data_IF_090075987161
#
_entry.id   IF_090075987161
#
_cell.length_a   1.000
_cell.length_b   1.000
_cell.length_c   1.000
_cell.angle_alpha   90.00
_cell.angle_beta   90.00
_cell.angle_gamma   90.00
#
_symmetry.space_group_name_H-M   'P 1'
#
loop_
_entity.id
_entity.type
_entity.pdbx_description
1 polymer ?
#
# COMPACT_ATOMS: atom_id res chain seq x y z
N UNK A 1 23.76 50.33 -30.20
CA UNK A 1 23.50 48.62 -30.32
C UNK A 1 24.75 47.44 -30.30
N UNK A 2 24.53 47.33 -28.73
CA UNK A 2 25.59 46.46 -28.06
C UNK A 2 25.30 45.67 -26.90
N UNK A 3 23.97 44.60 -27.24
CA UNK A 3 23.19 43.77 -26.37
C UNK A 3 24.21 42.89 -25.73
N UNK A 4 24.43 42.46 -24.68
CA UNK A 4 25.70 42.43 -24.16
C UNK A 4 25.00 40.90 -23.84
N UNK A 5 24.79 39.82 -24.23
CA UNK A 5 24.11 38.21 -23.71
C UNK A 5 24.95 37.97 -22.72
N UNK A 6 24.41 37.85 -21.73
CA UNK A 6 24.30 37.19 -20.15
C UNK A 6 23.49 35.59 -20.80
N UNK A 7 24.69 34.42 -20.93
CA UNK A 7 24.71 33.46 -20.50
C UNK A 7 24.29 32.63 -19.81
N UNK A 8 23.09 32.36 -19.24
CA UNK A 8 22.21 31.33 -18.53
C UNK A 8 23.16 29.93 -18.23
N UNK A 9 24.16 29.97 -17.40
CA UNK A 9 24.37 28.63 -17.16
C UNK A 9 22.88 27.80 -16.13
N UNK A 10 22.21 27.17 -16.71
CA UNK A 10 21.80 26.24 -16.32
C UNK A 10 22.73 24.52 -15.75
N UNK A 11 23.06 24.29 -14.45
CA UNK A 11 23.90 23.36 -13.87
C UNK A 11 23.12 22.77 -13.90
N UNK A 12 22.83 21.18 -14.73
CA UNK A 12 22.13 20.07 -14.46
C UNK A 12 22.62 19.04 -13.64
N UNK A 13 23.26 19.18 -12.41
CA UNK A 13 23.38 18.31 -11.52
C UNK A 13 22.67 17.54 -10.89
N UNK A 14 21.65 16.72 -11.64
CA UNK A 14 20.88 15.56 -10.89
C UNK A 14 22.36 14.64 -10.61
N UNK A 15 22.52 14.41 -9.59
CA UNK A 15 23.11 13.23 -8.75
C UNK A 15 22.40 12.22 -9.21
N UNK A 16 22.18 11.30 -10.10
CA UNK A 16 22.08 10.12 -10.52
C UNK A 16 21.90 9.21 -8.74
N UNK A 17 20.90 9.16 -8.53
CA UNK A 17 20.91 7.97 -7.19
C UNK A 17 21.78 6.76 -7.73
N UNK A 18 22.36 5.82 -6.72
CA UNK A 18 22.80 4.85 -7.02
C UNK A 18 22.24 3.79 -6.84
N UNK A 19 21.45 3.14 -8.30
CA UNK A 19 21.24 2.17 -8.48
C UNK A 19 21.50 0.62 -7.56
N UNK A 20 21.67 0.41 -6.71
CA UNK A 20 22.23 -1.01 -6.06
C UNK A 20 20.60 -1.87 -6.18
N UNK A 21 21.10 -2.88 -7.12
CA UNK A 21 20.40 -3.85 -7.41
C UNK A 21 20.48 -5.02 -6.49
N UNK A 22 20.29 -4.66 -5.19
CA UNK A 22 19.67 -6.20 -3.77
C UNK A 22 18.80 -6.60 -4.66
N UNK A 23 19.34 -7.73 -5.44
CA UNK A 23 18.29 -9.06 -5.36
C UNK A 23 18.63 -9.77 -4.03
N UNK A 24 17.72 -9.05 -2.87
CA UNK A 24 17.26 -10.31 -1.88
C UNK A 24 15.78 -10.41 -2.41
N UNK A 25 15.86 -11.77 -2.05
CA UNK A 25 14.65 -12.42 -2.19
C UNK A 25 13.33 -11.66 -0.83
N UNK A 26 13.35 -10.68 -1.23
CA UNK A 26 12.02 -9.79 -0.33
C UNK A 26 10.58 -10.97 -0.49
N UNK A 27 11.28 -11.59 0.72
CA UNK A 27 9.60 -12.17 1.57
C UNK A 27 9.19 -11.58 2.10
N UNK A 28 7.83 -11.13 1.26
CA UNK A 28 6.56 -10.13 1.40
C UNK A 28 7.02 -10.07 2.96
N UNK A 29 6.61 -8.77 4.07
CA UNK A 29 6.30 -8.64 5.30
C UNK A 29 4.92 -9.63 5.95
N UNK A 30 5.10 -10.52 6.34
CA UNK A 30 4.20 -11.08 7.52
C UNK A 30 3.43 -9.88 8.18
N UNK A 31 2.57 -9.89 8.23
CA UNK A 31 1.68 -8.86 8.89
C UNK A 31 0.44 -9.71 9.58
N UNK A 32 0.07 -8.85 10.95
CA UNK A 32 -1.52 -9.35 11.36
C UNK A 32 -2.43 -8.15 11.63
N UNK A 33 -3.44 -7.78 11.34
CA UNK A 33 -4.62 -6.54 10.94
C UNK A 33 -5.62 -7.51 11.72
N UNK A 34 -6.26 -7.26 12.89
CA UNK A 34 -7.35 -7.80 13.96
C UNK A 34 -8.73 -6.27 14.31
N UNK A 35 -9.06 -6.86 14.42
CA UNK A 35 -10.15 -4.89 14.70
C UNK A 35 -11.66 -5.86 15.14
N UNK A 36 -12.62 -4.87 15.29
CA UNK A 36 -13.59 -5.03 15.41
C UNK A 36 -14.86 -4.03 14.63
N UNK A 37 -15.80 -4.79 14.00
CA UNK A 37 -17.00 -3.84 13.35
C UNK A 37 -18.03 -3.24 13.94
N UNK A 38 -18.09 -2.50 14.23
CA UNK A 38 -19.42 -1.45 14.53
C UNK A 38 -20.33 -0.88 14.12
N UNK A 39 -21.37 -1.64 13.83
CA UNK A 39 -22.53 -1.45 12.89
C UNK A 39 -23.85 -1.43 13.71
N UNK A 40 -25.07 -1.25 12.84
CA UNK A 40 -26.34 -1.90 13.20
C UNK A 40 -26.64 -2.98 12.43
N UNK A 41 -27.36 -3.99 12.73
CA UNK A 41 -27.79 -5.48 12.11
C UNK A 41 -26.92 -6.43 13.07
N UNK A 42 -26.94 -7.34 11.95
CA UNK A 42 -25.72 -8.72 12.70
C UNK A 42 -24.74 -8.57 12.18
N UNK A 43 -23.49 -8.96 12.89
CA UNK A 43 -21.93 -8.81 12.46
C UNK A 43 -21.53 -10.05 12.25
N UNK A 44 -22.16 -11.11 12.18
CA UNK A 44 -21.64 -12.40 11.94
C UNK A 44 -21.79 -12.42 10.44
N UNK A 45 -20.38 -13.10 9.78
CA UNK A 45 -20.37 -13.44 8.64
C UNK A 45 -20.18 -12.19 7.84
N UNK A 46 -20.04 -11.12 8.41
CA UNK A 46 -19.73 -9.92 7.62
C UNK A 46 -17.91 -9.97 6.78
N UNK A 47 -18.19 -9.84 5.35
CA UNK A 47 -16.84 -9.48 4.93
C UNK A 47 -15.92 -8.48 5.20
N UNK A 48 -14.74 -8.92 5.12
CA UNK A 48 -13.72 -8.08 5.29
C UNK A 48 -12.23 -8.58 4.94
N UNK A 49 -11.90 -7.13 4.06
CA UNK A 49 -10.58 -7.77 2.82
C UNK A 49 -9.67 -6.27 3.27
N UNK A 50 -8.46 -6.83 2.72
CA UNK A 50 -7.32 -5.86 2.70
C UNK A 50 -7.07 -5.57 1.26
N UNK A 51 -7.85 -4.30 0.83
CA UNK A 51 -7.88 -4.17 -0.17
C UNK A 51 -6.30 -3.45 -0.76
N UNK A 52 -5.76 -4.34 -1.30
CA UNK A 52 -4.52 -3.86 -1.81
C UNK A 52 -4.21 -3.30 -3.52
N UNK A 53 -4.91 -3.18 -4.15
CA UNK A 53 -5.10 -2.87 -5.27
C UNK A 53 -5.52 -1.28 -5.42
N UNK A 54 -6.45 -1.14 -4.25
CA UNK A 54 -6.80 0.32 -4.25
C UNK A 54 -8.27 0.54 -5.37
N UNK A 55 -9.13 -0.75 -5.69
CA UNK A 55 -10.23 -0.58 -6.23
C UNK A 55 -11.65 -0.64 -5.37
N UNK A 56 -11.34 -0.70 -4.02
CA UNK A 56 -12.55 -0.56 -3.22
C UNK A 56 -13.48 -1.85 -3.63
N UNK A 57 -13.23 -2.83 -4.00
CA UNK A 57 -13.79 -4.03 -4.05
C UNK A 57 -12.98 -5.60 -3.63
N UNK A 58 -13.14 -6.20 -2.13
CA UNK A 58 -12.59 -7.52 -1.99
C UNK A 58 -12.77 -8.34 -3.07
N UNK A 59 -11.05 -8.71 -3.89
CA UNK A 59 -10.85 -9.31 -4.73
C UNK A 59 -10.93 -10.30 -4.56
N UNK A 60 -10.94 -11.52 -5.42
CA UNK A 60 -10.85 -12.75 -4.83
C UNK A 60 -9.27 -13.00 -4.31
N UNK A 61 -8.41 -12.63 -5.18
CA UNK A 61 -7.06 -12.73 -4.60
C UNK A 61 -6.17 -12.25 -3.58
N UNK A 62 -7.68 -11.42 -3.16
CA UNK A 62 -6.99 -10.48 -2.08
C UNK A 62 -6.91 -10.97 -0.26
N UNK A 63 -6.65 -10.83 0.45
CA UNK A 63 -6.56 -11.54 1.94
C UNK A 63 -7.73 -10.98 2.82
N UNK A 64 -8.45 -11.74 2.61
CA UNK A 64 -10.21 -11.40 3.43
C UNK A 64 -10.11 -13.00 4.29
N UNK A 65 -11.32 -12.30 5.66
CA UNK A 65 -11.78 -13.38 6.27
C UNK A 65 -13.49 -12.51 6.54
N UNK A 66 -14.09 -13.36 7.27
CA UNK A 66 -15.28 -13.11 8.07
C UNK A 66 -15.45 -12.82 9.40
N UNK A 67 -16.49 -11.81 9.46
CA UNK A 67 -16.37 -11.47 11.40
C UNK A 67 -17.18 -11.88 11.79
N UNK A 68 -16.84 -12.74 12.94
CA UNK A 68 -17.88 -13.42 14.26
C UNK A 68 -19.08 -12.83 14.57
N UNK A 69 -19.89 -13.25 14.69
CA UNK A 69 -21.18 -12.16 15.73
C UNK A 69 -21.08 -11.16 16.87
N UNK A 70 -19.90 -10.75 17.13
CA UNK A 70 -19.10 -10.14 18.22
C UNK A 70 -18.46 -8.66 17.30
N UNK A 71 -18.52 -9.21 15.39
CA UNK A 71 -17.94 -8.11 14.42
C UNK A 71 -16.59 -8.45 15.18
N UNK A 72 -15.74 -9.17 15.71
CA UNK A 72 -14.30 -9.38 15.68
C UNK A 72 -13.57 -10.10 14.51
N UNK A 73 -12.63 -9.53 14.12
CA UNK A 73 -12.07 -9.88 12.84
C UNK A 73 -10.64 -10.47 13.10
N UNK A 74 -9.72 -11.19 12.49
CA UNK A 74 -8.29 -11.11 12.43
C UNK A 74 -7.82 -11.58 10.94
N UNK A 75 -6.95 -11.17 10.07
CA UNK A 75 -6.01 -11.12 8.63
C UNK A 75 -4.60 -11.61 8.97
N UNK A 76 -4.69 -12.71 9.01
CA UNK A 76 -2.95 -12.79 8.74
C UNK A 76 -2.19 -13.23 7.26
N UNK A 77 -1.44 -12.57 7.18
CA UNK A 77 -0.45 -12.85 5.49
C UNK A 77 0.82 -13.21 6.24
N UNK A 78 1.54 -14.42 5.78
CA UNK A 78 2.58 -15.12 5.88
C UNK A 78 3.75 -15.67 4.40
#
# INVERSE_FOLDING_TARGET
MKFQYSLIAVSLALVGCGGGSGGGDATAPSYNVAGTISAKGTLLDTPVCIDLNQNFVCDATEPSTKSNNAGEFSITST
#
